data_IF_287124303325
#
_entry.id   IF_287124303325
#
_cell.length_a   1.000
_cell.length_b   1.000
_cell.length_c   1.000
_cell.angle_alpha   90.00
_cell.angle_beta   90.00
_cell.angle_gamma   90.00
#
_symmetry.space_group_name_H-M   'P 1'
#
loop_
_entity.id
_entity.type
_entity.pdbx_description
1 polymer ?
#
# COMPACT_ATOMS: atom_id res chain seq x y z
N UNK A 1 -1.82 -11.37 -15.00
CA UNK A 1 -1.06 -10.49 -14.06
C UNK A 1 -0.69 -9.46 -14.67
N UNK A 2 -0.40 -8.45 -14.17
CA UNK A 2 0.34 -7.04 -14.51
C UNK A 2 1.45 -7.65 -14.37
N UNK A 3 2.40 -7.56 -15.93
CA UNK A 3 4.15 -7.55 -15.45
C UNK A 3 4.25 -6.44 -15.53
N UNK A 4 5.48 -6.25 -14.73
CA UNK A 4 6.27 -4.49 -14.13
C UNK A 4 6.96 -4.52 -15.78
N UNK A 5 6.53 -2.84 -16.02
CA UNK A 5 7.20 -2.69 -17.42
C UNK A 5 8.58 -1.60 -17.15
N UNK A 6 9.71 -1.95 -17.08
CA UNK A 6 10.50 -1.45 -16.87
C UNK A 6 11.17 0.28 -17.19
N UNK A 7 10.43 0.27 -18.17
CA UNK A 7 10.42 1.52 -18.86
C UNK A 7 9.40 2.60 -18.16
N UNK A 8 8.04 1.99 -16.98
CA UNK A 8 7.50 3.00 -16.75
C UNK A 8 8.07 3.10 -15.54
N UNK A 9 9.28 2.63 -14.59
CA UNK A 9 9.53 2.55 -13.52
C UNK A 9 8.97 1.73 -12.36
N UNK A 10 8.36 0.94 -12.85
CA UNK A 10 7.59 -0.22 -11.84
C UNK A 10 8.42 -1.62 -11.23
N UNK A 11 8.35 -0.63 -9.74
CA UNK A 11 8.63 -1.74 -8.61
C UNK A 11 7.89 -2.18 -7.86
N UNK A 12 7.00 -3.03 -7.61
CA UNK A 12 6.26 -3.77 -6.88
C UNK A 12 6.53 -3.92 -5.28
N UNK A 13 6.14 -3.68 -4.46
CA UNK A 13 6.30 -3.63 -3.14
C UNK A 13 5.66 -5.60 -2.83
N UNK A 14 6.12 -5.62 -2.20
CA UNK A 14 5.80 -7.59 -1.93
C UNK A 14 6.61 -7.69 -0.45
N UNK A 15 6.96 -7.34 0.20
CA UNK A 15 7.19 -7.89 1.58
C UNK A 15 6.27 -7.05 2.60
N UNK A 16 5.63 -7.65 3.23
CA UNK A 16 4.20 -7.36 4.04
C UNK A 16 4.77 -6.52 5.22
N UNK A 17 5.97 -6.77 5.61
CA UNK A 17 6.60 -6.11 6.70
C UNK A 17 6.64 -4.47 6.65
N UNK A 18 7.24 -3.99 5.54
CA UNK A 18 7.70 -3.35 4.59
C UNK A 18 6.19 -2.15 4.72
N UNK A 19 5.47 -3.03 3.50
CA UNK A 19 4.30 -2.52 3.66
C UNK A 19 3.21 -2.05 5.07
N UNK A 20 3.10 -2.31 5.81
CA UNK A 20 2.67 -2.14 7.16
C UNK A 20 3.64 -1.07 7.78
N UNK A 21 5.03 -1.36 7.48
CA UNK A 21 5.42 -0.16 8.66
C UNK A 21 5.24 1.03 7.60
N UNK A 22 5.29 0.96 5.94
CA UNK A 22 4.69 2.19 5.08
C UNK A 22 3.42 2.62 5.96
N UNK A 23 2.35 2.19 6.01
CA UNK A 23 0.73 1.75 6.46
C UNK A 23 0.68 2.77 7.93
N UNK A 24 1.82 2.24 8.95
CA UNK A 24 1.44 2.38 10.00
C UNK A 24 2.30 3.97 10.22
N UNK A 25 3.21 4.16 9.87
CA UNK A 25 4.05 6.25 9.16
C UNK A 25 3.05 6.81 8.90
N UNK A 26 2.24 6.63 7.76
CA UNK A 26 1.28 7.55 6.75
C UNK A 26 0.00 7.49 8.47
N UNK A 27 -0.02 6.40 8.96
CA UNK A 27 -1.11 6.72 9.96
C UNK A 27 -2.80 6.63 9.76
N UNK A 28 -3.44 6.30 8.57
CA UNK A 28 -4.29 6.82 7.93
C UNK A 28 -5.65 7.15 9.15
N UNK A 29 -6.82 7.85 8.73
CA UNK A 29 -7.69 7.72 9.78
C UNK A 29 -9.04 7.91 9.06
N UNK A 30 -10.47 7.22 10.03
CA UNK A 30 -11.26 7.26 9.18
C UNK A 30 -11.68 8.70 8.86
N UNK A 31 -12.06 8.63 7.08
CA UNK A 31 -12.77 9.87 7.15
C UNK A 31 -11.67 10.63 6.36
N UNK A 32 -10.63 10.34 6.46
CA UNK A 32 -9.14 11.11 5.79
C UNK A 32 -9.14 10.63 4.12
N UNK A 33 -9.16 11.46 3.52
CA UNK A 33 -9.22 11.67 1.99
C UNK A 33 -7.61 11.32 1.73
N UNK A 34 -7.15 10.14 0.78
CA UNK A 34 -5.72 9.97 0.93
C UNK A 34 -5.55 9.81 -0.87
N UNK A 35 -4.82 9.88 -1.04
CA UNK A 35 -4.33 9.99 -3.48
C UNK A 35 -3.13 9.27 -3.56
N UNK A 36 -3.33 7.88 -3.93
CA UNK A 36 -2.65 7.48 -3.63
C UNK A 36 -1.92 7.49 -5.52
N UNK A 37 -0.54 7.31 -5.70
CA UNK A 37 -0.60 7.27 -6.74
C UNK A 37 1.04 6.25 -7.15
N UNK A 38 0.55 5.62 -8.55
CA UNK A 38 1.27 4.38 -9.21
C UNK A 38 0.86 3.25 -7.93
N UNK A 39 -0.60 2.76 -8.28
CA UNK A 39 -0.64 1.88 -6.99
C UNK A 39 -0.61 0.52 -7.30
N UNK A 40 -0.22 -0.08 -8.91
CA UNK A 40 0.45 -0.88 -9.04
C UNK A 40 -0.36 -1.99 -8.85
N UNK A 41 -0.09 -3.02 -8.11
CA UNK A 41 -0.82 -4.41 -7.80
C UNK A 41 -1.86 -3.95 -6.68
N UNK A 42 -1.66 -2.99 -5.82
CA UNK A 42 -2.65 -2.29 -4.99
C UNK A 42 -2.18 -2.64 -3.79
N UNK A 43 -0.83 -2.53 -3.65
CA UNK A 43 0.03 -3.36 -2.27
C UNK A 43 -0.03 -2.57 -1.28
N UNK A 44 -0.48 -1.23 -1.45
CA UNK A 44 -0.60 -0.39 0.01
C UNK A 44 -2.26 0.34 -0.34
N UNK A 45 -2.80 0.12 -1.31
CA UNK A 45 -3.91 0.36 -1.69
C UNK A 45 -5.27 -0.41 -0.34
N UNK A 46 -5.45 -1.62 -0.16
CA UNK A 46 -5.92 -2.44 0.55
C UNK A 46 -5.31 -2.64 1.85
N UNK A 47 -4.41 -2.09 2.75
CA UNK A 47 -3.83 -1.91 3.91
C UNK A 47 -4.25 -0.50 4.20
N UNK A 48 -3.88 0.33 3.90
CA UNK A 48 -4.71 1.92 3.70
C UNK A 48 -5.93 2.06 4.07
N UNK A 49 -6.76 1.05 3.64
CA UNK A 49 -7.91 0.69 3.56
C UNK A 49 -8.43 0.41 4.88
N UNK A 50 -8.15 -0.74 5.80
CA UNK A 50 -7.98 -1.63 6.34
C UNK A 50 -7.44 -0.93 7.89
N UNK A 51 -6.71 -0.04 7.34
CA UNK A 51 -6.05 0.54 9.18
C UNK A 51 -6.61 1.66 10.09
N UNK A 52 -6.94 1.22 10.99
CA UNK A 52 -6.49 0.74 11.89
C UNK A 52 -6.63 -0.82 12.45
N UNK A 53 -8.05 -0.84 11.64
CA UNK A 53 -8.33 -2.33 12.29
C UNK A 53 -7.29 -3.34 11.89
N UNK A 54 -6.93 -4.36 13.19
CA UNK A 54 -6.07 -5.50 13.62
C UNK A 54 -5.33 -6.12 12.76
N UNK A 55 -3.90 -6.26 12.19
CA UNK A 55 -3.28 -6.44 11.81
C UNK A 55 -3.54 -7.82 12.73
N UNK A 56 -3.56 -9.05 12.30
CA UNK A 56 -3.75 -10.33 13.45
C UNK A 56 -2.34 -11.02 12.85
N UNK A 57 -1.39 -10.72 13.97
CA UNK A 57 0.24 -11.32 13.79
C UNK A 57 0.83 -11.51 12.32
#
# INVERSE_FOLDING_TARGET
MVKARKRFGQNFLHDPRIIHNIVTHIGPRKGETIIEIGPGHGALTGPLLDYPLQWPY
#
